data_IF_886612816159
#
_entry.id   IF_886612816159
#
_cell.length_a   1.000
_cell.length_b   1.000
_cell.length_c   1.000
_cell.angle_alpha   90.00
_cell.angle_beta   90.00
_cell.angle_gamma   90.00
#
_symmetry.space_group_name_H-M   'P 1'
#
loop_
_entity.id
_entity.type
_entity.pdbx_description
1 polymer ?
#
# COMPACT_ATOMS: atom_id res chain seq x y z
N UNK A 1 -5.23 14.37 13.24
CA UNK A 1 -5.77 13.77 11.78
C UNK A 1 -5.89 11.99 11.55
N UNK A 2 -7.47 12.06 11.23
CA UNK A 2 -7.59 10.73 11.33
C UNK A 2 -7.20 10.12 9.75
N UNK A 3 -6.19 9.32 10.22
CA UNK A 3 -5.21 8.66 8.74
C UNK A 3 -6.47 7.53 8.48
N UNK A 4 -7.29 8.11 7.20
CA UNK A 4 -8.46 7.28 7.37
C UNK A 4 -7.85 5.85 6.05
N UNK A 5 -6.65 5.77 5.92
CA UNK A 5 -5.67 4.81 5.04
C UNK A 5 -4.94 4.54 6.21
N UNK A 6 -4.91 4.27 7.82
CA UNK A 6 -4.18 3.02 8.76
C UNK A 6 -5.77 2.16 9.37
N UNK A 7 -5.17 0.69 8.75
CA UNK A 7 -6.38 -0.22 9.20
C UNK A 7 -6.03 -0.63 10.17
N UNK A 8 -6.55 -0.93 11.17
CA UNK A 8 -6.22 -2.17 12.16
C UNK A 8 -6.70 -3.51 12.11
N UNK A 9 -6.38 -4.80 11.48
CA UNK A 9 -6.96 -6.03 11.20
C UNK A 9 -6.46 -7.22 12.60
N UNK A 10 -5.85 -6.28 13.83
CA UNK A 10 -6.15 -7.49 14.51
C UNK A 10 -5.70 -6.54 16.01
N UNK A 11 -6.26 -6.67 16.90
CA UNK A 11 -5.87 -6.59 18.38
C UNK A 11 -4.53 -7.37 19.23
N UNK A 12 -4.10 -6.69 20.18
CA UNK A 12 -3.22 -7.45 20.54
C UNK A 12 -2.64 -9.57 21.21
N UNK A 13 -2.03 -9.82 20.29
CA UNK A 13 -1.78 -11.15 20.32
C UNK A 13 0.03 -11.31 21.13
N UNK A 14 0.83 -12.66 21.21
CA UNK A 14 1.88 -13.27 21.52
C UNK A 14 2.76 -13.61 20.36
N UNK A 15 3.43 -13.81 19.82
CA UNK A 15 4.25 -14.49 18.90
C UNK A 15 5.81 -15.25 19.77
N UNK A 16 6.28 -16.03 19.40
CA UNK A 16 7.30 -16.49 19.88
C UNK A 16 8.72 -16.70 18.67
N UNK A 17 9.53 -16.85 18.79
CA UNK A 17 10.60 -16.62 18.04
C UNK A 17 11.52 -18.07 17.93
N UNK A 18 12.19 -18.24 16.79
CA UNK A 18 12.93 -18.95 16.53
C UNK A 18 13.47 -19.36 17.65
N UNK A 19 14.57 -18.90 18.49
CA UNK A 19 15.13 -19.05 19.87
C UNK A 19 14.19 -18.88 20.88
N UNK A 20 12.84 -18.87 21.07
CA UNK A 20 12.08 -19.56 21.94
C UNK A 20 11.68 -18.25 22.76
N UNK A 21 11.95 -16.86 22.40
CA UNK A 21 11.47 -15.72 22.87
C UNK A 21 10.33 -15.04 22.87
N UNK A 22 9.98 -14.62 23.59
CA UNK A 22 8.23 -14.03 23.50
C UNK A 22 8.05 -12.98 23.51
N UNK A 23 6.92 -12.42 22.61
CA UNK A 23 7.25 -11.15 21.86
C UNK A 23 5.94 -10.87 22.14
N UNK A 24 5.67 -9.22 22.55
CA UNK A 24 4.10 -9.03 22.57
C UNK A 24 3.82 -7.78 21.43
N UNK A 25 2.98 -8.44 20.63
CA UNK A 25 2.23 -7.49 19.58
C UNK A 25 1.40 -6.66 19.95
N UNK A 26 1.31 -5.76 19.47
CA UNK A 26 -0.10 -4.49 19.97
C UNK A 26 -0.93 -4.70 18.85
N UNK A 27 -0.47 -4.84 17.57
CA UNK A 27 -1.73 -5.58 16.45
C UNK A 27 -0.96 -5.60 15.15
N UNK A 28 -1.86 -6.22 14.03
CA UNK A 28 -1.47 -5.66 13.11
C UNK A 28 -2.19 -4.47 12.27
N UNK A 29 -1.61 -3.91 11.45
CA UNK A 29 -2.26 -3.06 10.91
C UNK A 29 -1.77 -3.00 8.97
N UNK A 30 -2.62 -2.65 8.22
CA UNK A 30 -2.31 -2.09 7.06
C UNK A 30 -2.25 -0.91 6.81
N UNK A 31 -1.90 0.14 6.14
CA UNK A 31 -1.20 1.54 5.82
C UNK A 31 -1.06 1.39 3.86
N UNK A 32 -2.24 2.33 3.25
CA UNK A 32 -2.08 2.67 1.73
C UNK A 32 -1.25 3.71 1.76
N UNK A 33 0.19 3.69 1.04
CA UNK A 33 0.45 5.22 0.75
C UNK A 33 0.55 5.11 -1.02
N UNK A 34 -0.74 4.56 -1.33
CA UNK A 34 -0.88 5.07 -3.23
C UNK A 34 -0.09 4.43 -4.14
N UNK A 35 0.69 3.91 -3.97
CA UNK A 35 1.61 2.71 -4.85
C UNK A 35 0.49 1.80 -5.36
N UNK A 36 -0.63 1.16 -4.94
CA UNK A 36 -0.78 0.16 -5.25
C UNK A 36 -0.58 -1.43 -4.76
N UNK A 37 0.22 -1.07 -3.81
CA UNK A 37 0.96 -2.44 -2.85
C UNK A 37 0.76 -2.33 -1.62
N UNK A 38 0.13 -3.06 -0.93
CA UNK A 38 -0.04 -2.75 0.27
C UNK A 38 0.57 -3.44 1.58
N UNK A 39 1.85 -2.87 1.96
CA UNK A 39 2.50 -3.04 3.16
C UNK A 39 1.77 -3.76 4.37
N UNK A 40 1.70 -4.99 5.49
CA UNK A 40 1.34 -5.25 6.49
C UNK A 40 2.43 -4.96 7.54
N UNK A 41 2.44 -4.37 8.61
CA UNK A 41 2.77 -3.57 9.57
C UNK A 41 2.35 -4.47 10.52
N UNK A 42 3.72 -4.89 11.59
CA UNK A 42 3.19 -6.02 12.31
C UNK A 42 3.37 -5.15 14.15
N UNK A 43 2.68 -4.48 14.37
CA UNK A 43 3.63 -3.41 15.87
C UNK A 43 3.60 -4.39 16.79
N UNK A 44 4.77 -4.17 17.60
CA UNK A 44 5.69 -4.28 18.94
C UNK A 44 5.53 -3.97 20.08
N UNK A 45 5.03 -3.85 21.05
CA UNK A 45 4.93 -3.84 22.48
C UNK A 45 6.05 -2.94 23.14
N UNK A 46 7.14 -3.59 22.42
CA UNK A 46 8.84 -3.33 23.05
C UNK A 46 9.47 -3.23 22.08
N UNK A 47 10.45 -2.83 22.05
CA UNK A 47 11.80 -2.53 20.97
C UNK A 47 12.51 -3.81 20.42
N UNK A 48 12.02 -4.49 19.34
CA UNK A 48 12.64 -5.70 17.90
C UNK A 48 13.56 -5.31 17.05
N UNK A 49 13.73 -3.79 16.66
CA UNK A 49 14.77 -3.56 15.68
C UNK A 49 16.06 -4.63 15.26
N UNK A 50 16.68 -4.75 16.39
CA UNK A 50 18.33 -5.35 16.40
C UNK A 50 17.89 -6.96 16.60
N UNK A 51 16.70 -7.42 16.46
CA UNK A 51 16.28 -9.17 16.47
C UNK A 51 15.50 -9.58 15.00
N UNK A 52 15.24 -8.88 14.16
CA UNK A 52 15.22 -8.76 12.72
C UNK A 52 14.29 -10.17 12.46
N UNK A 53 13.02 -9.59 13.50
CA UNK A 53 11.97 -10.60 13.27
C UNK A 53 10.93 -11.16 11.82
N UNK A 54 11.34 -10.08 11.10
CA UNK A 54 10.46 -10.23 9.25
C UNK A 54 11.76 -11.09 8.87
N UNK A 55 12.77 -11.68 9.25
CA UNK A 55 13.28 -12.71 8.77
C UNK A 55 12.76 -14.01 9.46
N UNK A 56 12.27 -14.13 10.67
CA UNK A 56 12.33 -15.50 11.45
C UNK A 56 10.61 -15.96 11.14
N UNK A 57 10.87 -17.22 10.39
CA UNK A 57 10.06 -18.20 9.74
C UNK A 57 8.67 -18.45 11.00
N UNK A 58 9.74 -18.56 12.14
CA UNK A 58 8.40 -18.51 13.28
C UNK A 58 7.61 -17.88 13.66
N UNK A 59 7.87 -16.52 13.57
CA UNK A 59 6.97 -15.38 13.60
C UNK A 59 6.35 -14.98 12.68
N UNK A 60 6.67 -15.20 11.56
CA UNK A 60 6.05 -15.11 10.14
C UNK A 60 4.96 -16.04 10.38
N UNK A 61 5.08 -17.05 10.29
CA UNK A 61 3.96 -18.46 10.65
C UNK A 61 2.89 -17.69 11.43
N UNK A 62 3.34 -17.40 12.34
CA UNK A 62 2.16 -16.80 13.24
C UNK A 62 1.60 -15.62 12.99
N UNK A 63 1.97 -14.91 12.09
CA UNK A 63 1.63 -13.66 12.14
C UNK A 63 0.34 -13.71 11.21
N UNK A 64 1.11 -14.97 10.03
CA UNK A 64 0.46 -15.68 8.98
C UNK A 64 -1.09 -16.34 9.53
N UNK A 65 -0.57 -17.29 10.50
CA UNK A 65 -1.70 -17.63 11.17
C UNK A 65 -2.82 -17.01 11.62
N UNK A 66 -2.51 -15.96 12.77
CA UNK A 66 -3.36 -14.80 12.78
C UNK A 66 -4.22 -14.54 12.10
N UNK A 67 -3.63 -13.72 10.91
CA UNK A 67 -4.24 -13.23 9.71
C UNK A 67 -5.30 -14.60 8.85
N UNK A 68 -4.99 -15.15 9.13
CA UNK A 68 -5.56 -16.79 8.70
C UNK A 68 -7.21 -16.68 9.53
N UNK A 69 -6.75 -16.81 10.79
CA UNK A 69 -8.04 -16.59 12.04
C UNK A 69 -8.77 -15.44 11.67
N UNK A 70 -8.26 -14.38 11.01
CA UNK A 70 -9.26 -13.44 10.66
C UNK A 70 -9.94 -13.43 9.30
N UNK A 71 -9.42 -14.59 8.43
CA UNK A 71 -10.64 -14.55 7.71
C UNK A 71 -9.51 -14.52 6.05
N UNK A 72 -8.36 -14.49 6.15
CA UNK A 72 -6.95 -13.96 4.97
C UNK A 72 -6.87 -15.52 4.39
N UNK A 73 -6.77 -16.36 3.67
CA UNK A 73 -6.67 -17.19 3.10
C UNK A 73 -5.97 -17.45 1.72
N UNK A 74 -4.87 -16.54 1.39
CA UNK A 74 -3.63 -16.31 0.15
C UNK A 74 -2.67 -16.77 0.52
N UNK A 75 -1.81 -16.70 -0.25
CA UNK A 75 -0.47 -17.15 0.15
C UNK A 75 0.32 -16.88 1.11
N UNK A 76 1.45 -17.30 1.25
CA UNK A 76 2.45 -16.63 2.80
C UNK A 76 3.26 -15.29 2.10
N UNK A 77 3.40 -14.51 2.74
CA UNK A 77 3.81 -13.06 2.87
C UNK A 77 5.43 -13.27 2.56
N UNK A 78 5.75 -12.14 1.86
CA UNK A 78 7.26 -12.04 1.74
C UNK A 78 8.14 -11.05 2.82
N UNK A 79 9.33 -10.65 2.13
CA UNK A 79 9.88 -9.92 3.16
C UNK A 79 10.02 -8.51 2.61
N UNK A 80 9.14 -7.83 4.03
CA UNK A 80 8.85 -6.26 3.18
C UNK A 80 10.28 -5.73 3.21
N UNK A 81 10.07 -4.10 2.76
CA UNK A 81 10.99 -3.33 2.36
C UNK A 81 12.25 -3.03 3.76
N UNK A 82 13.29 -3.78 4.25
CA UNK A 82 14.31 -3.12 5.04
C UNK A 82 13.95 -1.44 5.36
N UNK A 83 14.20 -0.38 4.64
CA UNK A 83 13.54 0.61 4.74
C UNK A 83 12.62 0.96 5.75
N UNK A 84 11.74 0.44 5.56
CA UNK A 84 10.37 0.25 6.67
C UNK A 84 10.51 -0.28 7.70
N UNK A 85 11.89 -1.06 8.16
CA UNK A 85 11.64 -2.11 9.08
C UNK A 85 12.16 -0.78 10.03
N UNK A 86 11.36 -0.81 11.49
CA UNK A 86 11.58 0.20 12.89
C UNK A 86 11.63 -0.87 14.24
N UNK A 87 12.49 -0.08 15.07
CA UNK A 87 12.32 -0.42 16.62
C UNK A 87 10.98 -1.43 16.87
N UNK A 88 9.94 -0.41 16.50
CA UNK A 88 9.12 -1.26 17.24
C UNK A 88 7.97 -1.79 16.19
N UNK A 89 8.23 -2.09 15.18
CA UNK A 89 7.70 -2.72 14.34
C UNK A 89 8.40 -3.45 13.07
N UNK A 90 7.73 -4.98 12.47
CA UNK A 90 8.53 -5.33 11.26
C UNK A 90 7.02 -5.16 10.03
N UNK A 91 7.33 -5.00 8.36
CA UNK A 91 6.67 -4.83 7.42
C UNK A 91 7.17 -6.03 6.87
N UNK A 92 5.96 -6.38 6.10
CA UNK A 92 6.00 -7.58 5.49
C UNK A 92 5.49 -7.17 4.24
N UNK A 93 5.52 -7.73 3.14
CA UNK A 93 5.21 -7.61 1.62
C UNK A 93 4.50 -8.68 1.62
N UNK A 94 2.88 -8.39 1.27
CA UNK A 94 1.67 -9.08 1.09
C UNK A 94 1.56 -9.00 -0.51
N UNK A 95 1.22 -10.51 -0.82
CA UNK A 95 0.55 -10.70 -2.10
C UNK A 95 -0.73 -9.71 -2.33
N UNK A 96 -0.37 -10.21 -3.70
CA UNK A 96 -2.03 -9.36 -4.58
C UNK A 96 -2.84 -10.00 -4.32
N UNK A 97 -3.13 -11.39 -3.95
CA UNK A 97 -4.53 -11.86 -3.23
C UNK A 97 -4.84 -11.23 -1.81
N UNK A 98 -3.71 -10.58 -1.31
CA UNK A 98 -4.08 -10.13 0.00
C UNK A 98 -4.92 -8.61 -0.11
N UNK A 99 -5.05 -8.40 -0.76
CA UNK A 99 -5.93 -6.80 -1.44
C UNK A 99 -7.41 -7.18 -1.17
N UNK A 100 -7.63 -8.50 -1.78
CA UNK A 100 -9.34 -8.70 -1.64
C UNK A 100 -9.98 -8.75 -0.38
N UNK A 101 -8.82 -9.51 1.06
CA UNK A 101 -9.00 -9.56 2.50
C UNK A 101 -9.13 -7.74 2.38
N UNK A 102 -7.84 -7.43 2.28
CA UNK A 102 -7.99 -6.29 2.70
C UNK A 102 -8.94 -5.07 2.85
N UNK A 103 -9.54 -5.12 1.25
CA UNK A 103 -10.72 -4.47 0.73
C UNK A 103 -11.95 -4.84 1.53
N UNK A 104 -12.04 -5.84 2.22
CA UNK A 104 -13.65 -6.38 3.11
C UNK A 104 -13.22 -5.73 4.22
N UNK A 105 -11.76 -5.50 4.85
CA UNK A 105 -11.37 -4.67 5.95
C UNK A 105 -11.73 -2.85 6.07
N UNK A 106 -11.81 -2.34 5.01
CA UNK A 106 -11.76 -1.03 4.32
C UNK A 106 -11.01 -0.31 3.93
N UNK A 107 -9.91 -1.41 3.29
CA UNK A 107 -8.93 -0.94 2.49
C UNK A 107 -9.36 -0.20 0.97
N UNK A 108 -9.03 0.69 0.66
CA UNK A 108 -9.25 1.22 -0.55
C UNK A 108 -8.21 1.67 -1.49
N UNK A 109 -7.93 0.56 -2.66
CA UNK A 109 -6.88 1.26 -3.45
C UNK A 109 -6.36 2.54 -4.22
N UNK A 110 -5.75 3.41 -3.39
CA UNK A 110 -5.71 4.83 -3.65
C UNK A 110 -5.03 5.32 -5.18
N UNK A 111 -4.12 3.94 -5.52
CA UNK A 111 -3.49 3.95 -7.03
C UNK A 111 -4.60 3.93 -8.07
N UNK A 112 -5.51 3.72 -7.70
CA UNK A 112 -6.75 3.20 -9.09
C UNK A 112 -7.32 4.52 -9.03
N UNK A 113 -7.56 5.25 -7.72
CA UNK A 113 -8.33 6.99 -7.89
C UNK A 113 -6.96 7.63 -8.77
N UNK A 114 -5.54 7.61 -8.64
CA UNK A 114 -4.92 8.94 -9.64
C UNK A 114 -4.67 8.09 -11.24
N UNK A 115 -4.99 6.70 -11.55
CA UNK A 115 -5.53 6.09 -13.16
C UNK A 115 -6.53 6.93 -13.86
N UNK A 116 -7.45 6.96 -13.18
CA UNK A 116 -8.46 7.53 -13.92
C UNK A 116 -8.79 8.75 -14.60
N UNK A 117 -7.52 9.87 -13.74
CA UNK A 117 -7.26 11.40 -13.86
C UNK A 117 -6.04 11.90 -14.94
N UNK A 118 -5.56 11.40 -15.81
CA UNK A 118 -4.88 11.32 -17.08
C UNK A 118 -5.15 10.95 -18.45
N UNK A 119 -6.75 10.85 -18.12
CA UNK A 119 -6.86 10.50 -19.80
C UNK A 119 -8.25 11.83 -19.82
N UNK A 120 -8.34 12.87 -18.96
CA UNK A 120 -8.79 13.95 -19.53
C UNK A 120 -8.39 15.43 -20.13
N UNK A 121 -6.81 15.20 -20.48
CA UNK A 121 -6.27 15.73 -21.64
C UNK A 121 -6.50 15.71 -23.08
N UNK A 122 -7.51 14.49 -23.27
CA UNK A 122 -7.49 14.11 -24.69
C UNK A 122 -9.15 14.02 -25.27
N UNK A 123 -9.93 15.63 -24.69
CA UNK A 123 -11.49 15.32 -25.96
C UNK A 123 -11.50 16.99 -25.68
N UNK A 124 -10.62 17.88 -26.42
CA UNK A 124 -11.05 19.23 -27.20
C UNK A 124 -11.20 19.00 -28.63
N UNK A 125 -11.76 18.23 -28.81
CA UNK A 125 -12.21 18.39 -30.30
C UNK A 125 -13.06 19.56 -31.04
N UNK A 126 -12.61 20.35 -32.07
CA UNK A 126 -12.80 21.27 -32.75
C UNK A 126 -12.65 22.61 -32.51
N UNK A 127 -11.56 23.18 -33.00
CA UNK A 127 -12.27 24.52 -34.09
C UNK A 127 -10.90 24.47 -35.41
N UNK A 128 -11.94 24.36 -36.06
CA UNK A 128 -11.50 24.12 -37.56
C UNK A 128 -11.75 25.92 -37.94
N UNK A 129 -10.52 27.17 -37.53
CA UNK A 129 -10.88 28.07 -38.08
C UNK A 129 -9.91 29.11 -37.48
N UNK A 130 -8.56 28.20 -38.14
CA UNK A 130 -7.11 28.88 -38.08
C UNK A 130 -6.65 29.22 -39.78
N UNK A 131 -7.73 28.82 -40.56
CA UNK A 131 -7.21 28.59 -42.19
C UNK A 131 -7.05 30.34 -42.53
N UNK A 132 -8.44 31.27 -42.37
CA UNK A 132 -8.81 32.21 -43.35
C UNK A 132 -8.56 33.66 -42.39
N UNK A 133 -7.87 33.59 -40.98
CA UNK A 133 -7.23 34.31 -40.62
C UNK A 133 -5.99 34.90 -41.16
N UNK A 134 -5.20 34.00 -41.12
CA UNK A 134 -3.55 34.11 -41.45
C UNK A 134 -3.38 33.97 -43.08
N UNK A 135 -4.28 33.95 -43.89
CA UNK A 135 -4.10 34.20 -45.12
C UNK A 135 -4.57 35.61 -45.82
N UNK A 136 -5.42 35.82 -44.78
CA UNK A 136 -5.60 37.60 -44.40
C UNK A 136 -4.52 38.73 -43.98
N UNK A 137 -3.90 37.91 -43.51
CA UNK A 137 -2.48 38.66 -42.42
C UNK A 137 -1.49 39.15 -43.50
N UNK A 138 -1.17 38.12 -44.32
CA UNK A 138 -0.21 37.73 -45.46
C UNK A 138 -0.25 39.01 -46.33
N UNK A 139 -1.35 38.81 -47.14
CA UNK A 139 -2.20 39.93 -48.11
C UNK A 139 -1.80 41.06 -47.79
N UNK A 140 -1.90 41.97 -46.57
CA UNK A 140 -1.76 43.02 -45.95
C UNK A 140 -0.34 43.53 -45.37
N UNK A 141 0.47 42.80 -45.58
CA UNK A 141 2.01 43.13 -45.94
C UNK A 141 2.99 42.74 -47.09
N UNK A 142 1.88 42.69 -48.18
CA UNK A 142 3.15 42.49 -49.68
C UNK A 142 2.74 43.62 -50.50
N UNK A 143 2.04 44.65 -49.97
CA UNK A 143 1.68 45.91 -50.78
C UNK A 143 2.72 47.14 -50.69
#
# INVERSE_FOLDING_TARGET
>A
MTNDTDIKLSGPFKVTDASGSAHDVAGIRIFDEGYGIIDVYVDFVRNVGELHLYEDAAVIRQVLARLHGLGYQGPDFGHGDLGLQDDKLIVLEAPEEFNAFAAAKGWRNLAEEFDDDDDDLASGAADTASGTQLDALIRKFKG
#
